data_IF_685032156232
#
_entry.id   IF_685032156232
#
_cell.length_a   1.000
_cell.length_b   1.000
_cell.length_c   1.000
_cell.angle_alpha   90.00
_cell.angle_beta   90.00
_cell.angle_gamma   90.00
#
_symmetry.space_group_name_H-M   'P 1'
#
loop_
_entity.id
_entity.type
_entity.pdbx_description
1 polymer ?
#
# COMPACT_ATOMS: atom_id res chain seq x y z
N UNK A 1 8.58 -9.63 39.80
CA UNK A 1 8.60 -9.10 38.19
C UNK A 1 7.20 -7.96 38.08
N UNK A 2 7.87 -7.40 37.85
CA UNK A 2 6.80 -6.01 38.00
C UNK A 2 6.09 -5.89 36.30
N UNK A 3 5.07 -5.64 36.21
CA UNK A 3 4.02 -5.42 35.22
C UNK A 3 3.95 -3.92 34.89
N UNK A 4 4.59 -3.74 33.97
CA UNK A 4 4.37 -2.53 33.40
C UNK A 4 2.87 -2.03 32.93
N UNK A 5 2.71 -0.65 33.36
CA UNK A 5 1.09 -0.36 33.35
C UNK A 5 0.56 -0.10 31.76
N UNK A 6 1.16 -0.49 30.65
CA UNK A 6 0.60 -0.60 29.68
C UNK A 6 0.56 -1.79 28.65
N UNK A 7 0.91 -2.78 29.01
CA UNK A 7 0.24 -4.07 28.53
C UNK A 7 -0.94 -4.95 27.80
N UNK A 8 -1.12 -3.23 26.97
CA UNK A 8 -2.31 -3.69 26.09
C UNK A 8 -2.45 -5.05 25.86
N UNK A 9 -4.02 -6.02 26.48
CA UNK A 9 -3.53 -6.90 25.32
C UNK A 9 -3.74 -7.16 24.07
N UNK A 10 -3.12 -7.96 23.28
CA UNK A 10 -3.10 -7.58 21.72
C UNK A 10 -4.27 -7.41 21.04
N UNK A 11 -5.51 -7.77 21.29
CA UNK A 11 -6.78 -7.74 21.01
C UNK A 11 -7.05 -5.68 20.86
N UNK A 12 -6.72 -5.03 22.24
CA UNK A 12 -7.06 -3.86 22.77
C UNK A 12 -5.90 -2.63 21.78
N UNK A 13 -4.42 -3.58 21.95
CA UNK A 13 -2.98 -2.83 21.01
C UNK A 13 -3.79 -2.76 19.52
N UNK A 14 -4.29 -3.34 18.70
CA UNK A 14 -4.98 -4.19 17.38
C UNK A 14 -5.89 -2.40 17.42
N UNK A 15 -6.91 -2.53 18.82
CA UNK A 15 -8.16 -1.97 18.29
C UNK A 15 -7.91 -0.82 18.37
N UNK A 16 -6.67 -0.12 19.01
CA UNK A 16 -6.05 1.67 19.51
C UNK A 16 -5.64 1.35 17.94
N UNK A 17 -4.52 0.77 17.48
CA UNK A 17 -3.79 1.28 16.05
C UNK A 17 -5.21 1.46 15.04
N UNK A 18 -5.99 0.27 14.83
CA UNK A 18 -7.15 0.65 14.11
C UNK A 18 -7.52 2.01 14.45
N UNK A 19 -8.30 2.44 15.53
CA UNK A 19 -8.31 3.77 15.97
C UNK A 19 -7.78 4.54 15.51
N UNK A 20 -6.30 5.02 15.61
CA UNK A 20 -5.51 5.76 15.44
C UNK A 20 -5.40 5.93 14.05
N UNK A 21 -5.11 5.09 13.41
CA UNK A 21 -5.06 5.07 12.00
C UNK A 21 -6.61 5.55 10.97
N UNK A 22 -7.20 4.90 11.62
CA UNK A 22 -8.95 5.69 10.97
C UNK A 22 -9.17 7.22 11.91
N UNK A 23 -8.42 7.35 12.36
CA UNK A 23 -8.33 9.26 12.85
C UNK A 23 -7.46 9.97 12.15
N UNK A 24 -5.92 9.38 12.00
CA UNK A 24 -5.13 10.26 11.37
C UNK A 24 -5.23 10.08 9.66
N UNK A 25 -6.60 9.09 9.07
CA UNK A 25 -6.77 8.66 7.14
C UNK A 25 -7.76 8.56 6.94
N UNK A 26 -8.62 9.38 8.27
CA UNK A 26 -10.30 9.34 7.26
C UNK A 26 -10.17 8.52 7.39
N UNK A 27 -10.66 6.77 7.46
CA UNK A 27 -11.21 5.91 7.47
C UNK A 27 -12.25 5.41 8.08
N UNK A 28 -13.31 6.22 8.22
CA UNK A 28 -14.59 6.21 8.90
C UNK A 28 -15.53 5.56 8.49
N UNK A 29 -15.49 5.86 6.84
CA UNK A 29 -16.51 4.71 6.35
C UNK A 29 -16.04 3.42 5.89
N UNK A 30 -14.57 3.37 6.51
CA UNK A 30 -13.60 1.77 6.22
C UNK A 30 -13.92 1.39 7.54
N UNK A 31 -14.19 -0.30 7.35
CA UNK A 31 -13.71 -1.56 8.23
C UNK A 31 -12.29 -1.95 7.75
N UNK A 32 -11.51 -1.57 9.10
CA UNK A 32 -10.11 -1.57 8.42
C UNK A 32 -9.56 -2.74 9.46
N UNK A 33 -8.90 -3.77 8.59
CA UNK A 33 -8.05 -4.51 9.25
C UNK A 33 -6.69 -5.21 8.63
N UNK A 34 -6.01 -5.74 9.40
CA UNK A 34 -4.55 -6.00 9.17
C UNK A 34 -4.44 -6.93 8.81
N UNK A 35 -2.82 -7.34 8.12
CA UNK A 35 -2.61 -8.98 7.53
C UNK A 35 -1.10 -8.19 7.78
N UNK A 36 -0.13 -9.54 7.74
CA UNK A 36 1.46 -9.52 7.74
C UNK A 36 2.02 -8.99 7.15
N UNK A 37 1.57 -9.22 5.22
CA UNK A 37 1.82 -9.05 3.95
C UNK A 37 0.80 -8.78 3.29
N UNK A 38 1.49 -8.47 1.92
CA UNK A 38 0.38 -8.36 0.71
C UNK A 38 -0.08 -9.96 0.47
N UNK A 39 0.87 -11.07 0.71
CA UNK A 39 0.77 -12.02 0.27
C UNK A 39 -0.37 -12.91 0.98
N UNK A 40 -0.27 -12.92 2.44
CA UNK A 40 -1.03 -12.82 2.94
C UNK A 40 -2.96 -12.44 3.22
N UNK A 41 -2.83 -11.22 2.79
CA UNK A 41 -4.00 -10.05 2.34
C UNK A 41 -4.29 -10.96 1.40
N UNK A 42 -4.08 -11.54 0.08
CA UNK A 42 -4.30 -11.75 -1.12
C UNK A 42 -4.91 -13.15 -0.62
N UNK A 43 -4.45 -13.89 0.10
CA UNK A 43 -4.68 -15.75 -0.10
C UNK A 43 -6.24 -15.22 0.86
N UNK A 44 -5.87 -14.17 2.06
CA UNK A 44 -7.12 -14.64 2.80
C UNK A 44 -8.22 -13.64 1.89
N UNK A 45 -8.70 -12.50 1.04
CA UNK A 45 -9.34 -12.25 0.11
C UNK A 45 -9.82 -13.42 -0.41
N UNK A 46 -8.75 -13.73 -1.14
CA UNK A 46 -9.53 -14.80 -2.24
C UNK A 46 -10.40 -15.89 -1.56
N UNK A 47 -9.89 -16.90 -0.37
CA UNK A 47 -10.54 -17.27 0.16
C UNK A 47 -11.88 -16.68 0.89
N UNK A 48 -12.02 -15.82 0.99
CA UNK A 48 -13.22 -14.74 1.64
C UNK A 48 -14.31 -14.79 0.37
N UNK A 49 -13.61 -14.21 -1.05
CA UNK A 49 -14.14 -13.99 -2.12
C UNK A 49 -14.82 -15.40 -2.63
N UNK A 50 -14.21 -16.39 -2.38
CA UNK A 50 -14.31 -17.46 -3.02
C UNK A 50 -15.50 -18.10 -1.84
N UNK A 51 -15.42 -18.26 -0.60
CA UNK A 51 -16.88 -18.25 0.32
C UNK A 51 -17.98 -17.65 -0.40
N UNK A 52 -17.90 -16.34 -0.76
CA UNK A 52 -19.00 -15.49 -0.71
C UNK A 52 -19.53 -16.50 -1.78
N UNK A 53 -18.91 -16.35 -2.88
CA UNK A 53 -19.09 -16.98 -4.60
C UNK A 53 -20.07 -18.13 -4.29
N UNK A 54 -19.59 -19.03 -3.98
CA UNK A 54 -19.94 -20.51 -2.86
C UNK A 54 -21.26 -20.51 -2.36
N UNK A 55 -20.96 -19.65 -1.34
CA UNK A 55 -22.61 -19.16 -0.78
C UNK A 55 -23.54 -18.64 -1.50
N UNK A 56 -23.30 -18.14 -2.46
CA UNK A 56 -24.53 -16.97 -3.36
C UNK A 56 -24.43 -18.43 -4.34
N UNK A 57 -23.97 -18.82 -4.96
CA UNK A 57 -24.09 -19.93 -5.71
C UNK A 57 -25.08 -21.37 -5.26
N UNK A 58 -24.75 -21.28 -3.81
CA UNK A 58 -25.69 -22.50 -3.24
C UNK A 58 -26.86 -21.55 -2.98
N UNK A 59 -27.21 -20.54 -2.76
CA UNK A 59 -28.43 -19.71 -2.45
C UNK A 59 -29.62 -19.80 -3.87
N UNK A 60 -28.23 -19.26 -4.51
CA UNK A 60 -29.37 -19.77 -6.29
C UNK A 60 -30.01 -20.84 -6.61
N UNK A 61 -28.98 -22.30 -6.16
CA UNK A 61 -29.40 -23.60 -6.61
C UNK A 61 -30.32 -23.79 -5.81
N UNK A 62 -30.49 -23.32 -4.36
CA UNK A 62 -31.72 -23.75 -3.48
C UNK A 62 -32.50 -23.42 -3.71
N UNK A 63 -32.94 -22.03 -4.34
CA UNK A 63 -34.33 -21.47 -4.82
C UNK A 63 -34.82 -22.03 -6.21
N UNK A 64 -34.30 -22.93 -6.93
CA UNK A 64 -34.76 -23.60 -7.99
C UNK A 64 -34.49 -24.94 -8.05
N UNK A 65 -33.67 -25.79 -7.13
CA UNK A 65 -33.87 -27.06 -7.12
C UNK A 65 -34.27 -27.59 -5.58
N UNK A 66 -34.83 -28.67 -5.65
CA UNK A 66 -35.34 -29.51 -3.98
C UNK A 66 -34.26 -29.80 -3.24
N UNK A 67 -34.29 -30.08 -2.12
CA UNK A 67 -33.12 -30.19 -1.39
C UNK A 67 -32.50 -31.46 -1.30
N UNK A 68 -32.86 -32.69 -2.49
CA UNK A 68 -32.81 -33.89 -2.63
C UNK A 68 -31.63 -33.71 -3.43
N UNK A 69 -31.29 -32.64 -4.33
CA UNK A 69 -30.49 -32.26 -5.53
C UNK A 69 -29.47 -31.64 -4.73
N UNK A 70 -29.26 -31.01 -4.10
CA UNK A 70 -28.40 -29.60 -3.16
C UNK A 70 -27.02 -30.73 -2.96
N UNK A 71 -26.29 -31.73 -3.00
CA UNK A 71 -25.61 -32.27 -2.66
C UNK A 71 -24.35 -32.69 -3.87
N UNK A 72 -25.15 -31.98 -5.18
CA UNK A 72 -24.08 -32.10 -6.35
C UNK A 72 -24.27 -30.78 -6.68
N UNK A 73 -23.57 -29.98 -6.65
CA UNK A 73 -22.99 -28.28 -6.55
C UNK A 73 -22.43 -28.58 -7.91
N UNK A 74 -22.82 -27.71 -9.13
CA UNK A 74 -21.07 -27.47 -10.13
C UNK A 74 -20.26 -26.71 -9.37
N UNK A 75 -19.00 -27.42 -9.97
CA UNK A 75 -17.82 -26.60 -9.68
C UNK A 75 -18.12 -25.41 -9.56
N UNK A 76 -17.94 -24.23 -8.41
CA UNK A 76 -17.28 -23.24 -8.79
C UNK A 76 -16.53 -23.07 -9.47
N UNK A 77 -16.49 -21.95 -10.45
CA UNK A 77 -15.42 -22.08 -11.23
C UNK A 77 -14.22 -21.51 -10.86
N UNK A 78 -13.08 -22.22 -11.18
CA UNK A 78 -12.03 -21.79 -10.27
C UNK A 78 -10.78 -20.61 -10.08
N UNK A 79 -11.36 -19.50 -11.09
CA UNK A 79 -11.49 -18.21 -10.87
C UNK A 79 -12.14 -17.49 -9.75
N UNK A 80 -12.55 -17.90 -8.65
CA UNK A 80 -12.88 -17.41 -7.63
C UNK A 80 -11.58 -17.30 -6.65
N UNK A 81 -10.52 -18.42 -7.06
CA UNK A 81 -9.63 -18.73 -5.91
C UNK A 81 -8.07 -17.88 -6.22
N UNK A 82 -8.26 -16.80 -6.93
CA UNK A 82 -6.79 -16.05 -7.04
C UNK A 82 -6.87 -14.61 -7.28
N UNK A 83 -7.54 -13.88 -6.56
CA UNK A 83 -7.76 -12.32 -6.32
C UNK A 83 -6.30 -11.70 -6.73
N UNK A 84 -6.05 -10.42 -7.74
CA UNK A 84 -5.16 -10.19 -8.43
C UNK A 84 -5.42 -9.30 -7.65
N UNK A 85 -3.83 -8.65 -7.07
CA UNK A 85 -3.62 -7.25 -6.77
C UNK A 85 -3.07 -6.00 -7.84
N UNK A 86 -3.98 -4.74 -8.16
CA UNK A 86 -3.94 -4.41 -9.07
C UNK A 86 -3.52 -3.02 -8.46
N UNK A 87 -1.94 -2.25 -8.59
CA UNK A 87 -1.52 -1.26 -8.31
C UNK A 87 -1.91 0.18 -9.05
N UNK A 88 -2.42 0.94 -7.64
CA UNK A 88 -3.00 2.41 -8.29
C UNK A 88 -1.58 3.00 -8.90
N UNK A 89 -0.37 2.86 -8.49
CA UNK A 89 0.66 3.24 -8.98
C UNK A 89 1.62 2.19 -9.44
N UNK A 90 1.62 2.32 -10.96
CA UNK A 90 2.40 1.00 -11.51
C UNK A 90 3.88 1.17 -11.26
N UNK A 91 4.96 0.44 -10.70
CA UNK A 91 6.20 0.74 -10.86
C UNK A 91 6.89 -0.34 -11.55
N UNK A 92 7.80 -0.43 -12.09
CA UNK A 92 9.15 1.27 -11.80
C UNK A 92 8.22 2.78 -12.67
N UNK A 93 7.45 2.39 -13.58
CA UNK A 93 7.34 3.49 -14.59
C UNK A 93 7.06 4.82 -13.62
N UNK A 94 5.76 4.50 -12.90
CA UNK A 94 5.26 5.61 -12.16
C UNK A 94 3.82 6.16 -12.71
N UNK A 95 2.91 5.18 -13.31
CA UNK A 95 2.20 5.63 -13.35
C UNK A 95 0.72 5.76 -12.97
N UNK A 96 0.01 6.45 -12.61
CA UNK A 96 -0.84 6.49 -11.77
C UNK A 96 -2.33 5.88 -12.68
N UNK A 97 -3.03 4.84 -12.43
CA UNK A 97 -3.87 4.22 -12.49
C UNK A 97 -5.46 4.68 -13.02
N UNK A 98 -6.66 4.36 -13.43
CA UNK A 98 -7.57 4.76 -12.65
C UNK A 98 -8.21 4.01 -11.93
N UNK A 99 -8.74 4.37 -10.59
CA UNK A 99 -9.06 3.14 -9.22
C UNK A 99 -10.32 2.76 -9.59
N UNK A 100 -11.04 3.60 -10.46
CA UNK A 100 -11.88 2.50 -11.40
C UNK A 100 -12.08 1.50 -12.16
N UNK A 101 -10.72 1.55 -12.96
CA UNK A 101 -10.44 0.27 -14.08
C UNK A 101 -9.85 -0.48 -12.74
N UNK A 102 -8.93 -0.04 -11.95
CA UNK A 102 -7.97 -1.08 -11.36
C UNK A 102 -8.75 -2.06 -10.88
N UNK A 103 -10.34 -1.36 -9.66
CA UNK A 103 -11.54 -1.98 -9.10
C UNK A 103 -12.18 -3.03 -9.81
N UNK A 104 -12.52 -3.18 -11.13
CA UNK A 104 -12.96 -3.98 -12.11
C UNK A 104 -11.87 -5.22 -12.42
N UNK A 105 -10.59 -5.23 -11.99
CA UNK A 105 -9.50 -5.78 -12.41
C UNK A 105 -9.27 -7.25 -10.99
N UNK A 106 -9.13 -6.27 -10.16
CA UNK A 106 -9.27 -7.09 -8.65
C UNK A 106 -9.08 -6.27 -7.46
N UNK A 107 -8.48 -6.50 -6.42
CA UNK A 107 -8.33 -5.63 -5.38
C UNK A 107 -7.30 -4.61 -5.39
N UNK A 108 -7.97 -3.18 -5.18
CA UNK A 108 -6.58 -2.04 -5.59
C UNK A 108 -5.59 -2.14 -4.92
N UNK A 109 -4.65 -2.26 -5.01
CA UNK A 109 -2.81 -2.16 -4.21
C UNK A 109 -2.82 -0.51 -4.34
N UNK A 110 -2.51 0.02 -3.05
CA UNK A 110 -2.90 1.51 -2.86
C UNK A 110 -1.28 1.77 -1.95
N UNK A 111 -0.57 0.83 -1.88
CA UNK A 111 0.66 0.78 -1.01
C UNK A 111 1.53 2.36 -1.68
N UNK A 112 1.72 2.37 -3.10
CA UNK A 112 2.32 3.94 -3.52
C UNK A 112 1.43 5.42 -3.29
N UNK A 113 0.07 5.30 -3.02
CA UNK A 113 -0.85 6.33 -2.62
C UNK A 113 -1.41 6.51 -1.78
N UNK A 114 -1.89 5.47 -0.64
CA UNK A 114 -1.84 5.60 0.49
C UNK A 114 -0.77 6.37 1.22
N UNK A 115 -1.57 7.03 2.14
CA UNK A 115 -0.57 8.20 3.01
C UNK A 115 0.09 9.52 2.38
N UNK A 116 -0.14 9.44 1.08
CA UNK A 116 0.69 10.31 -0.10
C UNK A 116 -0.02 11.29 -0.35
N UNK A 117 0.17 12.59 -1.38
CA UNK A 117 -0.15 13.19 -2.13
C UNK A 117 -1.58 12.89 -2.69
N UNK A 118 -1.82 11.63 -3.00
CA UNK A 118 -2.91 10.78 -3.90
C UNK A 118 -4.19 10.26 -2.85
N UNK A 119 -4.06 10.78 -1.43
CA UNK A 119 -4.32 9.90 -0.13
C UNK A 119 -6.00 9.89 -0.30
N UNK A 120 -6.00 11.34 -0.72
CA UNK A 120 -7.72 12.07 -0.95
C UNK A 120 -8.60 11.07 -2.12
N UNK A 121 -7.75 10.86 -2.82
CA UNK A 121 -8.15 10.28 -4.52
C UNK A 121 -8.71 8.36 -3.96
N UNK A 122 -7.74 8.21 -3.10
CA UNK A 122 -7.98 6.90 -3.00
C UNK A 122 -9.05 6.80 -1.97
N UNK A 123 -9.07 7.72 -0.43
CA UNK A 123 -10.13 7.70 -0.09
C UNK A 123 -11.86 8.20 -0.93
N UNK A 124 -11.86 9.19 -1.79
CA UNK A 124 -12.67 9.62 -2.69
C UNK A 124 -13.35 8.10 -3.52
N UNK A 125 -12.87 7.25 -3.93
CA UNK A 125 -12.88 6.19 -4.62
C UNK A 125 -12.66 4.57 -4.59
N UNK A 126 -11.87 4.87 -4.10
CA UNK A 126 -11.61 3.04 -3.17
C UNK A 126 -12.88 2.68 -2.80
N UNK A 127 -12.78 1.38 -3.07
CA UNK A 127 -14.58 0.62 -2.53
C UNK A 127 -13.50 -0.60 -1.67
N UNK A 128 -12.38 -1.05 -1.98
CA UNK A 128 -11.87 -2.01 -1.33
C UNK A 128 -10.31 -1.87 -1.90
N UNK A 129 -9.46 -1.72 -1.06
CA UNK A 129 -8.17 -1.70 -0.74
C UNK A 129 -6.87 -1.89 -0.03
N UNK A 130 -6.12 -2.54 -0.24
CA UNK A 130 -4.64 -3.00 0.68
C UNK A 130 -3.66 -2.17 0.51
N UNK A 131 -2.95 -1.33 1.63
CA UNK A 131 -2.24 -0.63 1.93
C UNK A 131 -0.75 -1.08 2.40
N UNK A 132 0.49 -1.13 2.03
CA UNK A 132 1.24 -1.39 3.05
C UNK A 132 1.86 -0.29 3.79
N UNK A 133 1.76 -0.19 5.27
CA UNK A 133 2.01 0.82 6.04
C UNK A 133 3.42 1.38 5.91
N UNK A 134 4.23 0.88 5.59
CA UNK A 134 5.70 1.13 5.96
C UNK A 134 6.29 2.34 4.38
N UNK A 135 5.52 2.23 3.58
CA UNK A 135 5.56 3.42 2.57
C UNK A 135 5.70 4.58 2.91
N UNK A 136 4.32 5.35 2.70
CA UNK A 136 4.13 6.81 2.97
C UNK A 136 3.68 7.13 4.46
N UNK A 137 3.35 6.40 5.10
CA UNK A 137 2.72 5.92 6.65
C UNK A 137 3.35 5.83 7.20
N UNK A 138 4.78 5.59 7.04
CA UNK A 138 5.89 5.54 8.14
C UNK A 138 6.08 4.76 9.08
N UNK A 139 5.28 3.50 8.87
CA UNK A 139 4.89 2.69 10.08
C UNK A 139 6.50 1.48 9.74
N UNK A 140 6.34 0.49 10.63
CA UNK A 140 7.51 -0.37 10.64
C UNK A 140 6.62 -1.45 9.63
N UNK A 141 8.03 -2.41 9.02
CA UNK A 141 7.49 -3.75 7.83
C UNK A 141 6.70 -4.53 8.77
N UNK A 142 6.09 -5.16 8.03
CA UNK A 142 5.11 -6.48 8.47
C UNK A 142 3.79 -5.84 9.13
N UNK A 143 3.29 -4.83 7.89
CA UNK A 143 1.70 -4.65 8.35
C UNK A 143 1.28 -4.26 7.07
N UNK A 144 0.56 -4.46 6.60
CA UNK A 144 -0.62 -4.00 5.67
C UNK A 144 -2.48 -3.98 5.92
N UNK A 145 -2.41 -2.77 5.35
CA UNK A 145 -4.11 -2.51 6.18
C UNK A 145 -4.90 -2.70 4.64
N UNK A 146 -5.70 -4.06 5.17
CA UNK A 146 -6.99 -4.17 4.18
C UNK A 146 -8.06 -3.06 5.01
N UNK A 147 -8.80 -2.32 3.33
CA UNK A 147 -10.02 -1.60 3.89
C UNK A 147 -11.19 -1.76 3.13
N UNK A 148 -11.98 -1.86 3.89
CA UNK A 148 -13.81 -1.98 3.10
C UNK A 148 -14.07 -1.14 3.02
N UNK A 149 -14.97 -0.50 2.32
CA UNK A 149 -15.74 0.35 2.68
C UNK A 149 -17.40 0.06 2.88
N UNK A 150 -17.85 0.18 4.07
CA UNK A 150 -18.97 -0.61 4.63
C UNK A 150 -20.42 0.02 4.40
N UNK A 151 -20.33 0.60 3.12
CA UNK A 151 -21.62 0.74 2.07
C UNK A 151 -21.52 -0.46 1.26
N UNK A 152 -20.59 -1.12 1.23
CA UNK A 152 -20.12 -1.45 -0.79
C UNK A 152 -20.50 -3.04 -0.15
N UNK A 153 -20.18 -3.65 1.51
CA UNK A 153 -19.76 -5.22 1.84
C UNK A 153 -21.19 -5.21 2.75
N UNK A 154 -21.24 -6.41 2.47
CA UNK A 154 -22.50 -7.39 3.56
C UNK A 154 -21.83 -7.42 4.92
N UNK A 155 -22.11 -7.13 6.30
CA UNK A 155 -21.66 -7.46 7.05
C UNK A 155 -20.96 -8.73 7.61
N UNK A 156 -21.70 -10.27 6.60
CA UNK A 156 -20.85 -10.84 7.08
C UNK A 156 -19.58 -11.11 6.62
N UNK A 157 -18.99 -10.33 5.14
CA UNK A 157 -17.80 -10.42 4.69
C UNK A 157 -16.97 -9.69 5.84
N UNK A 158 -17.22 -8.45 6.73
CA UNK A 158 -17.00 -7.96 7.66
C UNK A 158 -16.34 -8.85 8.64
N UNK A 159 -17.46 -9.33 9.23
CA UNK A 159 -17.44 -10.57 10.45
C UNK A 159 -15.88 -11.36 9.72
N UNK A 160 -16.20 -12.39 8.97
CA UNK A 160 -15.28 -13.05 8.41
C UNK A 160 -13.53 -12.55 8.77
N UNK A 161 -13.56 -11.39 8.16
CA UNK A 161 -12.24 -10.36 7.81
C UNK A 161 -11.67 -10.32 9.08
N UNK A 162 -12.78 -10.27 10.27
CA UNK A 162 -12.01 -9.67 11.59
C UNK A 162 -11.77 -11.11 12.13
N UNK A 163 -12.84 -12.49 12.02
CA UNK A 163 -12.06 -13.64 12.36
C UNK A 163 -10.74 -14.50 11.85
N UNK A 164 -10.46 -13.55 10.43
CA UNK A 164 -9.30 -14.31 9.69
C UNK A 164 -8.26 -13.26 10.38
N UNK A 165 -8.40 -12.18 10.69
CA UNK A 165 -7.43 -11.14 11.45
C UNK A 165 -7.16 -11.65 12.90
N UNK A 166 -7.92 -12.06 14.15
CA UNK A 166 -8.20 -12.85 15.11
C UNK A 166 -6.68 -13.76 15.15
N UNK A 167 -6.69 -14.48 13.97
CA UNK A 167 -5.88 -15.64 13.92
C UNK A 167 -4.53 -15.42 13.58
N UNK A 168 -4.14 -14.10 13.18
CA UNK A 168 -2.85 -13.88 12.42
C UNK A 168 -2.01 -13.18 13.68
N UNK A 169 -0.90 -13.51 13.66
CA UNK A 169 0.00 -13.54 14.06
C UNK A 169 0.77 -11.63 14.24
N UNK A 170 -0.25 -11.06 14.63
CA UNK A 170 -0.23 -9.38 14.41
C UNK A 170 0.83 -8.28 15.69
N UNK A 171 0.96 -9.02 16.61
CA UNK A 171 1.26 -8.40 17.70
C UNK A 171 2.52 -7.73 18.43
N UNK A 172 3.69 -7.91 17.35
CA UNK A 172 4.91 -7.81 17.21
C UNK A 172 5.19 -6.25 16.58
N UNK A 173 4.31 -6.52 15.24
CA UNK A 173 4.52 -5.29 14.42
C UNK A 173 2.95 -3.94 14.70
N UNK A 174 2.11 -4.41 14.98
CA UNK A 174 1.13 -3.76 15.84
C UNK A 174 1.67 -3.11 16.80
N UNK A 175 2.61 -3.28 18.20
CA UNK A 175 3.06 -2.78 19.37
C UNK A 175 4.55 -1.67 18.62
N UNK A 176 5.14 -2.37 17.70
CA UNK A 176 5.94 -1.54 16.67
C UNK A 176 5.58 -0.24 15.88
N UNK A 177 4.56 -0.13 15.62
CA UNK A 177 3.62 0.58 14.83
C UNK A 177 2.69 2.02 16.30
N UNK A 178 2.40 1.32 16.84
CA UNK A 178 1.99 1.96 18.55
C UNK A 178 3.06 2.81 18.75
N UNK A 179 4.33 2.13 19.19
CA UNK A 179 5.72 2.57 19.24
C UNK A 179 5.96 4.02 18.34
N UNK A 180 5.93 3.67 17.23
CA UNK A 180 6.13 4.26 15.86
C UNK A 180 5.41 6.09 16.30
N UNK A 181 3.99 5.78 15.97
CA UNK A 181 2.84 6.53 16.05
C UNK A 181 3.23 7.30 17.27
N UNK A 182 3.78 6.85 18.38
CA UNK A 182 3.74 8.21 19.40
C UNK A 182 5.49 8.77 19.72
N UNK A 183 5.97 8.80 18.39
CA UNK A 183 7.52 9.41 18.12
C UNK A 183 7.30 10.89 18.15
N UNK A 184 7.67 11.66 18.32
CA UNK A 184 7.12 13.51 18.13
C UNK A 184 7.57 13.37 16.46
N UNK A 185 8.73 12.97 16.27
CA UNK A 185 9.23 12.94 14.72
C UNK A 185 8.42 12.25 13.24
N UNK A 186 7.14 11.55 13.79
CA UNK A 186 6.58 10.94 13.31
C UNK A 186 5.20 11.65 12.74
N UNK A 187 5.06 11.69 11.25
CA UNK A 187 3.72 12.27 10.92
C UNK A 187 3.35 11.45 9.89
N UNK A 188 1.90 11.59 9.55
CA UNK A 188 1.12 10.59 8.74
C UNK A 188 1.12 10.80 7.24
N UNK A 189 1.62 11.63 6.56
CA UNK A 189 1.53 11.88 5.73
C UNK A 189 3.19 12.15 4.76
N UNK A 190 2.87 11.56 3.73
CA UNK A 190 3.97 12.22 2.79
C UNK A 190 3.73 13.21 1.69
N UNK A 191 4.12 14.27 1.67
CA UNK A 191 3.68 15.35 0.81
C UNK A 191 4.55 15.85 -0.10
N UNK A 192 5.76 15.23 0.17
CA UNK A 192 6.54 15.28 -1.54
C UNK A 192 6.12 15.20 -2.65
N UNK A 193 5.98 15.89 -3.51
CA UNK A 193 5.98 16.10 -5.28
C UNK A 193 6.58 16.64 -5.99
N UNK A 194 6.45 15.10 -6.97
CA UNK A 194 7.84 15.86 -8.10
C UNK A 194 7.14 15.84 -9.18
N UNK A 195 7.04 17.18 -9.88
CA UNK A 195 7.34 17.17 -11.45
C UNK A 195 7.84 16.78 -12.57
N UNK A 196 7.47 16.06 -13.83
CA UNK A 196 8.29 16.38 -14.44
C UNK A 196 10.33 16.81 -14.69
N UNK A 197 11.08 16.05 -14.81
CA UNK A 197 12.49 16.34 -14.43
C UNK A 197 12.95 16.16 -15.75
N UNK A 198 14.07 17.27 -16.25
CA UNK A 198 14.61 16.64 -17.58
C UNK A 198 16.27 17.75 -17.42
N UNK A 199 16.91 16.38 -17.53
CA UNK A 199 18.21 17.03 -17.10
C UNK A 199 19.12 16.02 -18.18
N UNK A 200 20.31 17.27 -17.92
CA UNK A 200 21.61 16.22 -18.64
C UNK A 200 23.09 15.67 -18.04
N UNK A 201 22.76 14.49 -17.88
CA UNK A 201 23.80 13.79 -16.76
C UNK A 201 23.45 12.39 -16.94
N UNK A 202 24.44 11.66 -17.28
CA UNK A 202 25.42 11.59 -18.32
C UNK A 202 24.62 11.32 -19.61
N UNK A 203 23.51 11.18 -20.10
CA UNK A 203 22.70 11.32 -21.17
C UNK A 203 21.56 12.28 -20.51
N UNK A 204 20.94 12.54 -21.48
CA UNK A 204 19.59 13.25 -21.30
C UNK A 204 18.68 12.47 -21.11
N UNK A 205 18.32 12.32 -19.39
CA UNK A 205 17.59 11.66 -18.80
C UNK A 205 16.15 12.31 -18.74
N UNK A 206 15.13 11.92 -19.10
CA UNK A 206 13.97 12.41 -18.97
C UNK A 206 13.06 11.44 -17.97
N UNK A 207 12.49 12.15 -16.68
CA UNK A 207 11.28 11.24 -16.28
C UNK A 207 10.54 10.92 -16.70
N UNK A 208 9.36 9.37 -16.25
CA UNK A 208 9.05 8.81 -16.99
C UNK A 208 7.40 9.09 -16.32
N UNK A 209 7.69 9.11 -14.59
CA UNK A 209 6.20 9.34 -13.90
C UNK A 209 5.35 10.32 -14.16
N UNK A 210 4.09 9.87 -13.82
CA UNK A 210 3.33 10.88 -13.62
C UNK A 210 3.75 12.13 -12.96
N UNK A 211 3.49 13.02 -13.02
CA UNK A 211 4.39 14.50 -12.35
C UNK A 211 3.23 13.96 -11.07
N UNK A 212 3.75 14.83 -9.97
CA UNK A 212 2.79 15.25 -8.91
C UNK A 212 3.43 13.89 -7.88
N UNK A 213 3.58 12.74 -8.15
CA UNK A 213 3.83 11.78 -7.26
C UNK A 213 5.39 11.93 -6.23
N UNK A 214 5.86 10.76 -5.42
CA UNK A 214 6.22 11.01 -4.08
C UNK A 214 7.93 10.22 -4.68
N UNK A 215 7.98 10.94 -6.34
CA UNK A 215 8.82 10.33 -7.11
C UNK A 215 9.45 10.48 -8.21
N UNK A 216 10.59 9.91 -8.36
CA UNK A 216 11.20 10.64 -9.83
C UNK A 216 11.16 8.91 -10.54
N UNK A 217 10.90 8.59 -11.73
CA UNK A 217 11.72 7.19 -11.96
C UNK A 217 11.58 7.21 -13.56
N UNK A 218 12.93 7.08 -13.47
CA UNK A 218 13.69 7.09 -14.89
C UNK A 218 14.17 6.00 -16.11
N UNK A 219 13.81 5.75 -17.07
CA UNK A 219 14.70 4.95 -18.04
C UNK A 219 16.40 5.09 -17.59
N UNK A 220 16.69 4.05 -17.61
CA UNK A 220 18.65 4.17 -17.67
C UNK A 220 19.04 2.99 -18.60
N UNK A 221 20.41 2.63 -19.51
CA UNK A 221 20.88 1.83 -19.81
C UNK A 221 21.60 0.97 -18.59
N UNK A 222 21.46 -0.77 -18.61
CA UNK A 222 21.75 -1.11 -17.34
C UNK A 222 23.49 -0.92 -17.28
N UNK A 223 23.75 -0.67 -18.13
CA UNK A 223 25.91 -0.24 -17.65
C UNK A 223 25.57 1.22 -16.91
N UNK A 224 24.77 2.22 -16.74
CA UNK A 224 24.42 3.11 -16.03
C UNK A 224 23.89 2.73 -14.74
N UNK A 225 23.29 1.86 -14.70
CA UNK A 225 22.24 1.28 -13.37
C UNK A 225 23.51 0.84 -12.27
N UNK A 226 24.44 -0.45 -13.10
CA UNK A 226 25.13 -1.37 -12.51
C UNK A 226 26.39 0.26 -12.02
N UNK A 227 26.19 0.95 -12.38
CA UNK A 227 27.63 2.14 -12.06
C UNK A 227 26.88 2.40 -10.11
N UNK A 228 25.44 2.88 -9.94
CA UNK A 228 25.00 2.99 -8.85
C UNK A 228 25.31 2.34 -7.71
N UNK A 229 25.46 2.86 -6.63
CA UNK A 229 25.30 2.42 -5.56
C UNK A 229 23.90 2.86 -4.81
N UNK A 230 23.35 0.97 -4.08
CA UNK A 230 22.04 1.26 -3.60
C UNK A 230 22.01 2.29 -2.78
N UNK A 231 21.05 3.17 -2.04
CA UNK A 231 21.07 3.51 -1.33
C UNK A 231 19.37 4.39 -0.85
N UNK A 232 18.97 4.18 0.45
CA UNK A 232 17.60 4.09 1.02
C UNK A 232 16.65 4.69 0.12
N UNK A 233 17.32 5.82 -0.57
CA UNK A 233 16.48 6.86 -1.37
C UNK A 233 15.90 6.33 -2.88
N UNK A 234 16.82 5.32 -3.24
CA UNK A 234 16.60 4.51 -4.49
C UNK A 234 16.37 3.33 -4.69
N UNK A 235 15.25 3.17 -5.45
CA UNK A 235 15.10 1.71 -6.35
C UNK A 235 15.85 1.23 -7.46
N UNK A 236 16.48 0.40 -7.75
CA UNK A 236 17.10 -0.31 -8.61
C UNK A 236 16.01 -1.16 -9.30
N UNK A 237 15.99 -0.73 -10.60
CA UNK A 237 15.15 -2.10 -11.25
C UNK A 237 16.13 -2.26 -12.50
N UNK A 238 17.30 -3.45 -12.23
CA UNK A 238 18.27 -3.36 -13.15
C UNK A 238 17.56 -4.54 -14.74
N UNK A 239 16.67 -5.31 -14.21
CA UNK A 239 15.68 -6.16 -15.21
C UNK A 239 15.05 -5.45 -15.89
N UNK A 240 14.56 -4.15 -16.08
CA UNK A 240 13.76 -3.43 -16.24
C UNK A 240 13.90 -2.10 -16.96
N UNK A 241 15.51 -1.90 -16.46
CA UNK A 241 15.89 -0.67 -17.29
C UNK A 241 15.66 0.03 -15.81
N UNK A 242 15.12 0.35 -14.97
CA UNK A 242 14.79 2.05 -14.20
C UNK A 242 15.54 1.96 -13.11
N UNK A 243 15.36 3.44 -12.93
CA UNK A 243 16.14 3.87 -11.52
C UNK A 243 14.85 4.60 -11.14
N UNK A 244 14.57 4.71 -9.90
CA UNK A 244 13.19 5.21 -9.36
C UNK A 244 14.25 6.15 -7.87
N UNK A 245 13.72 7.45 -7.98
CA UNK A 245 14.39 8.31 -6.67
C UNK A 245 13.47 8.30 -5.80
N UNK A 246 13.36 8.66 -4.70
CA UNK A 246 11.77 7.95 -3.78
C UNK A 246 12.37 9.91 -2.88
N UNK A 247 11.11 10.42 -3.10
CA UNK A 247 10.88 11.87 -2.16
C UNK A 247 9.89 11.40 -1.56
N UNK A 248 10.30 12.26 0.14
CA UNK A 248 9.90 12.21 1.46
C UNK A 248 9.77 13.35 1.98
N UNK A 249 9.09 14.37 1.86
CA UNK A 249 8.60 14.96 3.08
C UNK A 249 7.44 14.86 3.46
N UNK A 250 7.67 14.90 5.32
CA UNK A 250 6.73 14.86 6.23
C UNK A 250 5.84 15.74 7.00
N UNK A 251 4.42 15.60 6.47
CA UNK A 251 3.48 16.31 7.11
C UNK A 251 2.41 15.72 7.85
N UNK A 252 1.87 16.79 8.74
CA UNK A 252 0.58 16.15 9.24
C UNK A 252 -0.53 16.47 8.31
N UNK A 253 -0.71 17.22 7.38
CA UNK A 253 -1.67 17.91 6.57
C UNK A 253 -2.20 17.74 4.67
N UNK A 254 -2.45 18.91 4.53
CA UNK A 254 -3.12 18.53 2.93
C UNK A 254 -1.95 19.41 2.16
N UNK A 255 -0.89 20.13 2.86
CA UNK A 255 0.14 21.09 1.79
C UNK A 255 1.25 20.20 1.53
N UNK A 256 1.17 19.78 -0.08
CA UNK A 256 2.24 19.43 -1.03
C UNK A 256 3.49 20.52 -0.54
N UNK A 257 4.22 19.55 -0.51
CA UNK A 257 5.76 20.07 -0.99
C UNK A 257 6.37 19.21 -2.50
N UNK A 258 6.63 20.82 -3.74
CA UNK A 258 7.54 20.37 -4.79
C UNK A 258 9.01 20.13 -4.14
N UNK A 259 9.09 18.57 -4.76
CA UNK A 259 10.88 18.61 -4.40
C UNK A 259 11.75 18.24 -5.53
N UNK A 260 10.71 18.66 -7.33
CA UNK A 260 11.70 18.58 -8.10
C UNK A 260 12.89 19.09 -8.32
N UNK A 261 13.36 19.98 -7.41
CA UNK A 261 14.59 20.52 -7.46
C UNK A 261 15.37 20.11 -6.51
N UNK A 262 15.38 19.09 -6.09
CA UNK A 262 16.24 18.41 -4.95
C UNK A 262 16.12 17.38 -5.75
N UNK A 263 14.92 16.44 -5.94
CA UNK A 263 15.42 15.16 -6.99
C UNK A 263 16.43 15.55 -7.96
N UNK A 264 16.49 16.33 -8.35
CA UNK A 264 16.99 17.08 -9.74
C UNK A 264 18.26 16.89 -9.50
N UNK A 265 18.98 17.74 -8.42
CA UNK A 265 20.44 17.49 -7.93
C UNK A 265 20.40 16.43 -7.08
N UNK A 266 19.92 15.35 -6.44
CA UNK A 266 20.36 14.16 -6.63
C UNK A 266 20.72 13.33 -7.72
N UNK A 267 19.57 13.27 -8.76
CA UNK A 267 19.91 12.54 -9.68
C UNK A 267 21.22 13.18 -10.45
N UNK A 268 21.47 14.14 -10.68
CA UNK A 268 22.59 14.64 -10.86
C UNK A 268 24.02 14.23 -10.37
N UNK A 269 23.46 14.09 -8.95
CA UNK A 269 25.01 13.50 -7.75
C UNK A 269 25.19 12.46 -8.22
N UNK A 270 24.43 11.82 -8.86
CA UNK A 270 24.70 10.15 -8.83
C UNK A 270 25.28 9.90 -10.13
N UNK A 271 25.46 10.88 -11.29
CA UNK A 271 26.31 10.33 -12.59
C UNK A 271 27.17 11.55 -12.38
N UNK A 272 27.97 12.30 -11.48
CA UNK A 272 29.06 13.82 -11.01
C UNK A 272 30.15 13.10 -10.92
N UNK A 273 31.09 13.19 -11.51
CA UNK A 273 32.30 12.40 -10.96
C UNK A 273 32.67 13.10 -9.57
N UNK A 274 32.64 12.45 -8.86
CA UNK A 274 33.34 13.41 -7.40
C UNK A 274 32.42 14.34 -6.63
N UNK A 275 31.28 14.05 -6.02
CA UNK A 275 30.41 15.24 -5.04
C UNK A 275 30.75 14.64 -3.54
N UNK A 276 31.80 15.24 -2.96
CA UNK A 276 31.99 14.83 -1.64
C UNK A 276 31.24 14.41 -1.23
N UNK A 277 30.94 13.00 -0.09
CA UNK A 277 30.73 12.61 1.27
C UNK A 277 29.74 13.97 2.36
N UNK A 278 28.67 14.15 2.18
CA UNK A 278 27.69 15.15 3.35
C UNK A 278 28.99 14.43 4.49
N UNK A 279 29.41 15.24 4.78
CA UNK A 279 29.24 14.62 6.17
C UNK A 279 28.03 14.95 7.29
N UNK A 280 27.94 13.93 8.03
CA UNK A 280 26.70 13.62 8.90
C UNK A 280 27.35 15.17 10.35
N UNK A 281 25.94 15.84 10.31
CA UNK A 281 25.67 16.83 11.51
C UNK A 281 24.92 16.34 12.31
#
# INVERSE_FOLDING_TARGET
MAFHPWADRPSEARDRLRTLLSRHYRLDQYDVFFAPSLHVARILLSQLFLRQEQARNQTRYATHFPVTELNVLPAVPLMAGNINFVAHVELPHGRVRSLHECQHQGVVDVSESFASVLHEEVMAHARLFVARLDRHADLPNGLVLVALRTADFSTLVRSELRLFEQGLPLDAPVFAALARIREQSWRPYNHASVNAISLNAPVLLTSSHTPGVPFASFALPQTLLAALTPASDLELWPQQGYLLVRASQRGSGRKQSNLTPQIGRRVQALFSPGGKSEKKA
#
